data_IF_670600748628
#
_entry.id   IF_670600748628
#
_cell.length_a   1.000
_cell.length_b   1.000
_cell.length_c   1.000
_cell.angle_alpha   90.00
_cell.angle_beta   90.00
_cell.angle_gamma   90.00
#
_symmetry.space_group_name_H-M   'P 1'
#
loop_
_entity.id
_entity.type
_entity.pdbx_description
1 polymer ?
#
# COMPACT_ATOMS: atom_id res chain seq x y z
N UNK A 1 24.92 -5.33 6.15
CA UNK A 1 23.61 -5.73 5.77
C UNK A 1 24.52 -6.87 5.09
N UNK A 2 23.53 -8.24 4.78
CA UNK A 2 23.82 -9.12 4.02
C UNK A 2 23.36 -8.79 2.55
N UNK A 3 24.32 -9.30 1.68
CA UNK A 3 23.94 -8.78 -0.08
C UNK A 3 22.38 -9.24 -0.43
N UNK A 4 21.71 -10.29 0.48
CA UNK A 4 20.54 -11.09 0.16
C UNK A 4 19.60 -10.08 1.28
N UNK A 5 19.57 -9.76 2.31
CA UNK A 5 18.71 -8.69 2.25
C UNK A 5 18.58 -7.46 1.41
N UNK A 6 19.65 -6.85 0.60
CA UNK A 6 19.73 -6.05 -0.16
C UNK A 6 18.76 -6.24 -1.57
N UNK A 7 18.74 -7.51 -2.28
CA UNK A 7 18.42 -8.25 -2.98
C UNK A 7 16.73 -8.44 -2.81
N UNK A 8 16.21 -8.74 -1.65
CA UNK A 8 15.24 -8.82 -1.12
C UNK A 8 14.29 -7.30 -1.18
N UNK A 9 14.97 -6.17 -0.41
CA UNK A 9 14.72 -5.16 -0.43
C UNK A 9 14.14 -4.17 -1.66
N UNK A 10 15.77 -4.70 -2.80
CA UNK A 10 15.24 -4.45 -3.85
C UNK A 10 14.10 -5.01 -5.20
N UNK A 11 14.11 -5.80 -4.72
CA UNK A 11 12.47 -6.62 -4.34
C UNK A 11 11.09 -6.19 -4.46
N UNK A 12 11.02 -5.95 -3.13
CA UNK A 12 10.05 -5.26 -2.76
C UNK A 12 10.03 -3.73 -3.21
N UNK A 13 11.02 -3.15 -3.05
CA UNK A 13 10.84 -1.51 -3.73
C UNK A 13 10.45 -1.64 -5.15
N UNK A 14 10.89 -2.68 -5.84
CA UNK A 14 10.95 -2.64 -7.44
C UNK A 14 9.38 -3.16 -7.37
N UNK A 15 8.92 -4.34 -6.97
CA UNK A 15 7.47 -4.42 -6.93
C UNK A 15 6.27 -3.98 -6.37
N UNK A 16 6.21 -2.64 -5.96
CA UNK A 16 5.45 -1.33 -5.54
C UNK A 16 5.84 -0.64 -6.45
N UNK A 17 7.19 -0.34 -6.98
CA UNK A 17 7.03 0.65 -7.85
C UNK A 17 6.92 0.48 -9.30
N UNK A 18 7.17 -1.00 -10.13
CA UNK A 18 7.01 -1.56 -11.13
C UNK A 18 5.36 -1.07 -11.42
N UNK A 19 4.13 -1.41 -11.21
CA UNK A 19 3.09 -0.60 -11.52
C UNK A 19 2.68 0.63 -11.48
N UNK A 20 3.37 1.51 -10.81
CA UNK A 20 3.52 3.17 -10.86
C UNK A 20 4.00 2.88 -12.11
N UNK A 21 5.39 3.27 -12.66
CA UNK A 21 5.96 2.81 -13.77
C UNK A 21 5.11 2.92 -15.02
N UNK A 22 4.80 1.84 -14.91
CA UNK A 22 4.07 0.97 -16.02
C UNK A 22 2.67 1.53 -16.39
N UNK A 23 2.07 2.14 -15.19
CA UNK A 23 0.63 2.90 -15.23
C UNK A 23 1.37 4.16 -15.83
N UNK A 24 2.25 4.98 -15.42
CA UNK A 24 2.90 6.07 -15.73
C UNK A 24 3.65 6.11 -17.45
N UNK A 25 3.55 5.37 -17.95
CA UNK A 25 4.37 5.33 -19.17
C UNK A 25 3.12 4.29 -20.34
N UNK A 26 1.85 3.72 -19.81
CA UNK A 26 1.31 3.97 -20.84
C UNK A 26 0.68 4.56 -21.84
N UNK A 27 0.28 4.27 -22.56
CA UNK A 27 -0.02 5.32 -23.87
C UNK A 27 -2.03 5.06 -24.29
N UNK A 28 -2.13 4.01 -23.71
CA UNK A 28 -3.59 4.06 -23.50
C UNK A 28 -4.18 5.12 -22.72
N UNK A 29 -4.16 5.82 -21.70
CA UNK A 29 -4.82 6.40 -21.14
C UNK A 29 -4.23 8.37 -20.97
N UNK A 30 -4.80 9.01 -21.15
CA UNK A 30 -3.81 10.45 -21.44
C UNK A 30 -4.35 11.76 -20.23
N UNK A 31 -3.46 12.42 -20.21
CA UNK A 31 -3.44 13.50 -19.61
C UNK A 31 -3.88 13.36 -18.21
N UNK A 32 -5.47 13.94 -17.67
CA UNK A 32 -5.80 13.61 -16.09
C UNK A 32 -5.87 12.37 -15.69
N UNK A 33 -6.48 11.60 -16.99
CA UNK A 33 -7.05 9.98 -16.51
C UNK A 33 -5.94 9.54 -15.97
N UNK A 34 -4.79 9.54 -16.53
CA UNK A 34 -3.45 8.65 -16.37
C UNK A 34 -2.68 9.42 -14.92
N UNK A 35 -3.41 10.39 -14.24
CA UNK A 35 -2.87 10.39 -13.14
C UNK A 35 -3.82 10.40 -12.09
N UNK A 36 -5.07 10.17 -12.36
CA UNK A 36 -6.09 9.36 -11.70
C UNK A 36 -5.93 7.84 -11.46
N UNK A 37 -5.34 7.35 -12.48
CA UNK A 37 -5.06 5.44 -12.50
C UNK A 37 -3.65 5.54 -11.80
N UNK A 38 -2.16 6.57 -11.73
CA UNK A 38 -1.52 6.43 -10.79
C UNK A 38 -1.99 6.27 -9.41
N UNK A 39 -2.49 7.58 -9.12
CA UNK A 39 -3.01 7.37 -7.52
C UNK A 39 -3.80 6.31 -7.25
N UNK A 40 -4.68 5.75 -7.92
CA UNK A 40 -5.30 4.54 -7.51
C UNK A 40 -4.42 3.51 -7.33
N UNK A 41 -3.08 2.97 -8.33
CA UNK A 41 -2.13 2.22 -8.03
C UNK A 41 -1.33 2.50 -6.95
N UNK A 42 -0.90 3.89 -6.43
CA UNK A 42 -0.19 4.56 -4.97
C UNK A 42 -1.17 4.05 -4.53
N UNK A 43 -2.12 4.35 -4.23
CA UNK A 43 -3.47 4.07 -2.82
C UNK A 43 -3.51 2.63 -2.68
N UNK A 44 -3.80 1.56 -3.83
CA UNK A 44 -4.03 0.52 -3.74
C UNK A 44 -3.04 -0.67 -3.22
N UNK A 45 -1.48 0.10 -2.71
CA UNK A 45 -0.73 -0.81 -1.90
C UNK A 45 -1.08 -0.30 -0.18
N UNK A 46 -1.23 0.18 0.18
CA UNK A 46 -1.99 1.28 1.21
C UNK A 46 -3.18 0.25 1.81
N UNK A 47 -4.36 -0.05 1.39
CA UNK A 47 -5.73 -0.68 1.20
C UNK A 47 -5.36 -1.56 2.22
N UNK A 48 -4.95 -2.58 2.20
CA UNK A 48 -4.27 -3.48 2.50
C UNK A 48 -3.59 -3.08 4.89
N UNK A 49 -2.82 -1.93 4.52
CA UNK A 49 -2.68 -1.02 5.91
C UNK A 49 -3.84 -0.84 6.50
N UNK A 50 -4.57 0.15 5.68
CA UNK A 50 -5.63 0.18 5.92
C UNK A 50 -6.93 -0.40 6.74
N UNK A 51 -6.52 -1.82 6.33
CA UNK A 51 -7.29 -3.19 6.93
C UNK A 51 -7.02 -3.28 7.90
N UNK A 52 -5.47 -3.32 8.59
CA UNK A 52 -4.75 -3.66 9.16
C UNK A 52 -4.73 -2.98 10.36
N UNK A 53 -5.25 -1.79 10.09
CA UNK A 53 -5.56 -0.51 11.33
C UNK A 53 -6.87 -0.55 11.84
N UNK A 54 -7.86 -0.67 11.01
CA UNK A 54 -9.24 -0.67 10.83
C UNK A 54 -9.34 -1.99 11.96
N UNK A 55 -8.73 -3.39 11.53
CA UNK A 55 -8.78 -4.40 12.27
C UNK A 55 -8.14 -4.20 13.97
N UNK A 56 -7.17 -3.97 13.48
CA UNK A 56 -6.22 -3.76 15.20
C UNK A 56 -6.66 -2.72 16.24
N UNK A 57 -7.24 -1.76 15.56
CA UNK A 57 -8.23 -0.53 16.37
C UNK A 57 -9.08 -1.10 16.76
N UNK A 58 -10.58 -1.89 15.93
CA UNK A 58 -11.63 -2.49 16.51
C UNK A 58 -11.51 -3.70 17.25
N UNK A 59 -9.77 -4.16 17.59
CA UNK A 59 -9.81 -5.46 18.27
C UNK A 59 -9.52 -4.73 19.58
N UNK A 60 -8.47 -3.49 19.43
CA UNK A 60 -8.24 -2.92 20.91
C UNK A 60 -9.42 -1.94 21.12
N UNK A 61 -10.43 -1.57 20.64
CA UNK A 61 -11.94 -1.02 21.32
C UNK A 61 -12.67 -2.09 21.83
N UNK A 62 -12.72 -3.63 21.32
CA UNK A 62 -13.50 -4.58 21.98
C UNK A 62 -12.69 -5.19 23.10
N UNK A 63 -11.77 -4.94 23.79
CA UNK A 63 -10.87 -5.42 24.82
C UNK A 63 -11.15 -4.36 25.96
N UNK A 64 -11.79 -2.76 25.65
CA UNK A 64 -12.29 -1.80 26.62
C UNK A 64 -13.63 -1.76 27.56
N UNK A 65 -14.38 -3.10 27.14
CA UNK A 65 -15.71 -3.48 27.48
C UNK A 65 -15.78 -3.12 29.14
N UNK A 66 -14.48 -3.50 29.66
CA UNK A 66 -14.69 -3.67 31.64
C UNK A 66 -14.08 -3.26 32.51
N UNK A 67 -13.54 -2.32 32.47
CA UNK A 67 -12.79 -2.01 33.62
C UNK A 67 -13.26 0.04 33.57
N UNK A 68 -14.21 0.21 33.40
CA UNK A 68 -14.93 1.30 34.23
C UNK A 68 -16.46 0.95 34.29
N UNK A 69 -16.76 0.12 35.12
CA UNK A 69 -17.42 0.50 35.96
C UNK A 69 -16.86 -0.47 37.71
#
# INVERSE_FOLDING_TARGET
MSIFQILILLFIVAGYILPVVLTANSKKVKGVEKLGWVVVVLVSAWIGFLVFLAVTTLSSNRLQPTEKQ
#
